data_IF_045289413569
#
_entry.id   IF_045289413569
#
_cell.length_a   1.000
_cell.length_b   1.000
_cell.length_c   1.000
_cell.angle_alpha   90.00
_cell.angle_beta   90.00
_cell.angle_gamma   90.00
#
_symmetry.space_group_name_H-M   'P 1'
#
loop_
_entity.id
_entity.type
_entity.pdbx_description
1 polymer ?
#
# COMPACT_ATOMS: atom_id res chain seq x y z
N UNK A 1 -0.78 18.61 19.75
CA UNK A 1 -1.53 17.14 19.09
C UNK A 1 -0.64 16.38 19.15
N UNK A 2 -1.08 14.82 19.55
CA UNK A 2 -0.80 13.41 19.44
C UNK A 2 -1.26 12.82 19.22
N UNK A 3 -0.98 12.16 17.65
CA UNK A 3 -2.27 11.49 16.76
C UNK A 3 -1.63 10.34 17.37
N UNK A 4 -1.03 9.54 17.90
CA UNK A 4 -0.57 8.34 18.56
C UNK A 4 -1.29 7.91 19.87
N UNK A 5 -1.60 9.36 20.86
CA UNK A 5 -1.90 9.49 22.52
C UNK A 5 -3.64 9.90 22.66
N UNK A 6 -4.09 10.15 21.07
CA UNK A 6 -5.30 10.72 20.86
C UNK A 6 -5.21 12.36 21.01
N UNK A 7 -4.18 13.16 21.85
CA UNK A 7 -4.35 14.01 22.78
C UNK A 7 -5.25 15.06 21.82
N UNK A 8 -5.78 16.38 21.78
CA UNK A 8 -6.01 17.34 21.17
C UNK A 8 -6.41 16.79 19.66
N UNK A 9 -6.82 15.08 19.62
CA UNK A 9 -7.59 15.16 18.53
C UNK A 9 -8.87 15.62 18.33
N UNK A 10 -9.91 15.32 19.25
CA UNK A 10 -11.19 16.63 19.80
C UNK A 10 -11.46 18.04 19.18
N UNK A 11 -10.00 18.28 19.82
CA UNK A 11 -9.82 20.56 19.74
C UNK A 11 -9.80 20.43 18.47
N UNK A 12 -9.09 19.34 17.75
CA UNK A 12 -8.46 19.76 16.32
C UNK A 12 -10.07 19.65 15.48
N UNK A 13 -10.78 18.60 16.09
CA UNK A 13 -12.02 18.07 15.29
C UNK A 13 -12.77 19.44 15.03
N UNK A 14 -12.92 19.54 16.82
CA UNK A 14 -14.28 20.90 17.00
C UNK A 14 -13.68 22.10 15.80
N UNK A 15 -12.28 22.23 15.91
CA UNK A 15 -11.54 23.62 15.23
C UNK A 15 -12.10 24.07 14.01
N UNK A 16 -11.98 22.51 13.21
CA UNK A 16 -12.31 22.08 11.61
C UNK A 16 -13.88 22.26 11.16
N UNK A 17 -14.66 21.84 12.09
CA UNK A 17 -15.94 21.46 12.14
C UNK A 17 -16.86 22.70 12.30
N UNK A 18 -16.14 23.66 13.09
CA UNK A 18 -16.32 25.51 12.94
C UNK A 18 -16.07 26.39 11.60
N UNK A 19 -15.26 25.85 11.13
CA UNK A 19 -14.64 26.26 9.77
C UNK A 19 -15.31 25.84 8.32
N UNK A 20 -15.79 24.87 8.69
CA UNK A 20 -16.38 23.86 7.29
C UNK A 20 -17.31 24.56 7.02
N UNK A 21 -17.59 24.53 5.37
CA UNK A 21 -18.40 25.22 4.78
C UNK A 21 -19.64 24.32 4.96
N UNK A 22 -21.08 24.90 4.64
CA UNK A 22 -21.89 23.93 4.90
C UNK A 22 -22.00 23.54 3.54
N UNK A 23 -22.08 21.67 3.35
CA UNK A 23 -22.30 21.13 2.22
C UNK A 23 -23.25 20.04 2.28
N UNK A 24 -24.11 19.57 1.23
CA UNK A 24 -24.38 18.25 1.40
C UNK A 24 -23.27 17.35 1.44
N UNK A 25 -23.38 16.03 2.09
CA UNK A 25 -22.23 14.90 1.92
C UNK A 25 -21.81 14.97 0.28
N UNK A 26 -20.59 14.50 0.04
CA UNK A 26 -20.16 14.72 -1.39
C UNK A 26 -20.09 13.19 -1.47
N UNK A 27 -20.16 12.11 -0.58
CA UNK A 27 -20.01 10.76 -0.58
C UNK A 27 -20.45 10.01 -0.07
N UNK A 28 -21.42 8.92 -0.30
CA UNK A 28 -22.17 7.93 0.78
C UNK A 28 -21.52 8.01 1.92
N UNK A 29 -22.45 7.75 2.85
CA UNK A 29 -22.07 7.35 4.04
C UNK A 29 -21.35 5.98 4.79
N UNK A 30 -21.59 5.08 3.59
CA UNK A 30 -20.56 3.55 3.79
C UNK A 30 -19.72 3.49 2.91
N UNK A 31 -19.29 5.07 2.21
CA UNK A 31 -17.79 4.84 1.81
C UNK A 31 -17.16 5.18 2.65
N UNK A 32 -16.66 4.38 3.53
CA UNK A 32 -15.27 4.72 4.50
C UNK A 32 -14.27 5.19 3.84
N UNK A 33 -13.97 4.95 2.87
CA UNK A 33 -12.49 5.81 2.01
C UNK A 33 -12.89 6.29 1.02
N UNK A 34 -12.13 7.37 -0.12
CA UNK A 34 -12.47 7.39 -1.65
C UNK A 34 -11.46 6.80 -2.28
N UNK A 35 -10.83 5.25 -1.58
CA UNK A 35 -9.54 4.63 -2.38
C UNK A 35 -10.12 3.20 -1.99
N UNK A 36 -10.47 2.48 -2.82
CA UNK A 36 -10.81 1.40 -3.48
C UNK A 36 -9.72 0.45 -2.43
N UNK A 37 -10.45 -1.19 -2.18
CA UNK A 37 -10.40 -1.84 -0.95
C UNK A 37 -8.53 -2.42 -1.75
N UNK A 38 -8.84 -2.41 -2.55
CA UNK A 38 -6.98 -2.70 -3.44
C UNK A 38 -5.65 -1.86 -3.25
N UNK A 39 -6.24 -0.74 -3.05
CA UNK A 39 -5.31 0.09 -2.29
C UNK A 39 -4.64 -0.20 -0.87
N UNK A 40 -6.18 -0.33 -0.21
CA UNK A 40 -5.06 -0.63 1.61
C UNK A 40 -4.79 -2.03 1.38
N UNK A 41 -5.57 -3.35 0.70
CA UNK A 41 -4.57 -4.24 0.50
C UNK A 41 -3.11 -3.84 0.23
N UNK A 42 -2.74 -3.08 -0.88
CA UNK A 42 -1.61 -2.44 -1.34
C UNK A 42 -0.92 -2.25 -0.48
N UNK A 43 -1.46 -1.39 0.52
CA UNK A 43 -0.34 -0.27 1.86
C UNK A 43 -0.67 -1.27 2.95
N UNK A 44 -1.33 -2.11 3.26
CA UNK A 44 -1.14 -3.73 4.47
C UNK A 44 0.25 -4.21 4.23
N UNK A 45 0.51 -4.45 2.54
CA UNK A 45 1.81 -5.30 2.63
C UNK A 45 2.64 -4.36 2.45
N UNK A 46 2.59 -3.19 1.88
CA UNK A 46 3.85 -2.07 1.80
C UNK A 46 4.17 -1.76 3.32
N UNK A 47 3.31 -1.85 4.25
CA UNK A 47 3.82 -1.62 5.73
C UNK A 47 4.10 -2.85 6.70
N UNK A 48 3.87 -3.58 5.97
CA UNK A 48 4.38 -5.04 6.35
C UNK A 48 5.97 -5.28 5.86
N UNK A 49 6.11 -4.88 4.88
CA UNK A 49 7.32 -4.95 4.22
C UNK A 49 8.09 -3.65 5.04
N UNK A 50 7.62 -2.22 5.39
CA UNK A 50 8.60 -1.55 6.35
C UNK A 50 8.79 -2.44 7.65
N UNK A 51 8.07 -3.24 8.41
CA UNK A 51 8.02 -3.96 9.55
C UNK A 51 9.17 -4.84 9.60
N UNK A 52 9.06 -5.74 8.30
CA UNK A 52 9.82 -6.75 8.15
C UNK A 52 11.32 -6.73 7.78
N UNK A 53 11.53 -6.03 6.74
CA UNK A 53 12.43 -5.07 6.14
C UNK A 53 13.49 -4.03 6.99
N UNK A 54 15.03 -3.73 6.70
CA UNK A 54 15.66 -3.19 6.82
C UNK A 54 16.02 -2.41 5.91
N UNK A 55 17.02 -1.15 6.32
CA UNK A 55 18.32 -0.30 4.89
C UNK A 55 17.40 0.23 4.00
N UNK A 56 17.62 0.01 2.60
CA UNK A 56 17.43 0.87 1.56
C UNK A 56 15.64 -0.17 0.45
N UNK A 57 15.74 -1.77 1.20
CA UNK A 57 14.79 -2.52 0.91
C UNK A 57 12.93 -1.84 0.71
N UNK A 58 12.77 -1.33 2.01
CA UNK A 58 11.74 -0.62 2.04
C UNK A 58 11.36 0.90 1.05
N UNK A 59 12.40 1.49 0.76
CA UNK A 59 11.99 2.14 0.54
C UNK A 59 12.42 2.77 -1.08
N UNK A 60 12.77 1.10 -1.69
CA UNK A 60 12.87 0.85 -2.92
C UNK A 60 11.60 -0.59 -3.49
N UNK A 61 10.54 -0.43 -2.86
CA UNK A 61 9.62 -1.50 -3.34
C UNK A 61 8.37 -0.32 -3.46
N UNK A 62 7.66 -0.86 -4.72
CA UNK A 62 6.17 -0.99 -5.23
C UNK A 62 5.21 -1.64 -5.30
N UNK A 63 4.37 -1.95 -4.62
CA UNK A 63 3.14 -2.98 -4.41
C UNK A 63 2.19 -2.93 -5.49
N UNK A 64 1.61 -3.94 -6.23
CA UNK A 64 0.70 -3.74 -7.35
C UNK A 64 -0.21 -5.19 -7.14
N UNK A 65 -1.25 -4.62 -6.72
CA UNK A 65 -2.24 -6.00 -7.47
C UNK A 65 -2.89 -6.15 -8.60
N UNK A 66 -2.21 -7.45 -9.14
CA UNK A 66 -2.27 -8.03 -10.41
C UNK A 66 -3.54 -8.54 -9.96
N UNK A 67 -4.40 -9.66 -9.48
CA UNK A 67 -5.69 -10.03 -9.33
C UNK A 67 -6.03 -9.99 -8.11
N UNK A 68 -7.81 -10.01 -7.88
CA UNK A 68 -8.14 -9.48 -6.93
C UNK A 68 -9.77 -10.55 -7.29
N UNK A 69 -10.07 -11.71 -6.65
CA UNK A 69 -10.96 -12.92 -7.15
C UNK A 69 -11.93 -12.42 -5.59
N UNK A 70 -12.83 -11.84 -5.81
CA UNK A 70 -13.88 -11.59 -4.33
C UNK A 70 -14.75 -12.56 -3.97
N UNK A 71 -14.71 -13.15 -5.33
CA UNK A 71 -16.10 -14.44 -4.96
C UNK A 71 -15.08 -15.83 -4.70
N UNK A 72 -13.73 -16.76 -4.32
CA UNK A 72 -13.22 -17.14 -4.01
C UNK A 72 -12.90 -17.05 -2.83
N UNK A 73 -13.39 -18.30 -2.34
CA UNK A 73 -13.10 -19.10 -0.97
C UNK A 73 -12.24 -19.81 -0.70
N UNK A 74 -10.87 -19.32 0.30
CA UNK A 74 -10.77 -18.14 0.64
C UNK A 74 -10.55 -17.11 -0.77
N UNK A 75 -10.69 -15.78 -0.56
CA UNK A 75 -10.95 -14.36 -0.95
C UNK A 75 -9.16 -14.81 -1.95
N UNK A 76 -8.99 -14.57 -3.20
CA UNK A 76 -7.68 -14.67 -3.60
C UNK A 76 -7.22 -13.54 -4.29
N UNK A 77 -5.77 -13.50 -3.62
CA UNK A 77 -5.51 -11.76 -3.95
C UNK A 77 -3.85 -12.43 -4.44
N UNK A 78 -3.64 -11.73 -5.28
CA UNK A 78 -2.21 -11.94 -6.24
C UNK A 78 -1.54 -10.31 -6.45
N UNK A 79 -0.43 -10.29 -5.76
CA UNK A 79 0.27 -8.89 -5.39
C UNK A 79 2.00 -9.34 -6.45
N UNK A 80 2.20 -8.33 -6.97
CA UNK A 80 3.18 -7.73 -7.17
C UNK A 80 4.12 -6.88 -6.31
N UNK A 81 5.31 -7.47 -5.54
CA UNK A 81 6.56 -6.57 -5.17
C UNK A 81 7.37 -6.62 -6.30
N UNK A 82 7.77 -5.40 -6.54
CA UNK A 82 8.65 -4.71 -7.12
C UNK A 82 9.70 -3.84 -6.66
N UNK A 83 10.85 -4.36 -7.36
CA UNK A 83 12.56 -3.68 -6.40
C UNK A 83 13.04 -3.70 -7.56
N UNK A 84 13.93 -2.29 -7.65
CA UNK A 84 14.49 -1.96 -8.55
C UNK A 84 16.12 -2.32 -8.56
N UNK A 85 16.49 -3.44 -7.75
CA UNK A 85 17.88 -4.50 -8.39
C UNK A 85 17.62 -5.76 -7.88
N UNK A 86 18.09 -7.16 -8.32
CA UNK A 86 18.17 -8.64 -7.97
C UNK A 86 18.42 -8.65 -6.78
N UNK A 87 20.04 -7.82 -5.95
CA UNK A 87 19.71 -8.04 -4.77
C UNK A 87 18.90 -7.79 -3.69
N UNK A 88 17.92 -6.62 -4.15
CA UNK A 88 17.01 -6.58 -3.34
C UNK A 88 15.88 -7.65 -3.04
N UNK A 89 15.82 -8.39 -4.29
CA UNK A 89 14.17 -9.07 -4.59
C UNK A 89 15.54 -10.39 -3.82
N UNK A 90 16.44 -10.78 -3.38
CA UNK A 90 17.20 -11.91 -3.06
C UNK A 90 17.06 -11.81 -1.53
N UNK A 91 17.05 -10.30 -0.83
CA UNK A 91 16.48 -9.86 0.20
C UNK A 91 15.31 -10.21 0.79
N UNK A 92 14.58 -9.65 -0.22
CA UNK A 92 12.88 -9.95 -0.16
C UNK A 92 12.56 -11.28 0.10
N UNK A 93 13.28 -11.72 -0.60
CA UNK A 93 12.71 -13.77 -1.08
C UNK A 93 13.29 -14.25 0.44
N UNK A 94 14.52 -13.52 0.88
CA UNK A 94 15.27 -15.03 1.66
C UNK A 94 16.01 -16.09 1.07
N UNK A 95 16.64 -16.74 2.16
CA UNK A 95 17.23 -18.05 1.79
C UNK A 95 16.11 -19.17 1.99
N UNK A 96 15.46 -20.11 0.67
CA UNK A 96 14.58 -20.73 0.90
C UNK A 96 13.33 -20.22 0.46
N UNK A 97 12.76 -18.74 0.48
CA UNK A 97 11.96 -18.14 0.42
C UNK A 97 11.38 -18.11 2.07
N UNK A 98 12.24 -17.76 3.08
CA UNK A 98 11.81 -17.79 4.53
C UNK A 98 10.86 -16.48 4.78
N UNK A 99 11.83 -15.35 4.51
CA UNK A 99 11.39 -14.51 4.51
C UNK A 99 10.27 -13.58 3.82
N UNK A 100 10.16 -14.21 2.46
CA UNK A 100 8.53 -13.78 1.66
C UNK A 100 7.52 -14.49 2.08
N UNK A 101 8.08 -15.62 3.06
CA UNK A 101 6.95 -16.37 3.22
C UNK A 101 6.62 -15.93 4.89
N UNK A 102 7.56 -15.38 5.84
CA UNK A 102 6.92 -14.55 6.84
C UNK A 102 6.32 -13.39 6.29
N UNK A 103 6.66 -12.22 5.73
CA UNK A 103 6.08 -11.05 5.01
C UNK A 103 5.07 -11.63 4.65
N UNK A 104 4.61 -12.78 3.95
CA UNK A 104 3.30 -13.15 2.89
C UNK A 104 2.37 -13.39 4.69
N UNK A 105 2.97 -14.14 5.51
CA UNK A 105 1.79 -14.68 6.70
C UNK A 105 1.56 -13.35 7.50
N UNK A 106 2.30 -12.81 7.42
CA UNK A 106 1.63 -10.86 8.44
C UNK A 106 0.73 -10.38 8.31
N UNK A 107 1.47 -9.91 6.49
CA UNK A 107 0.65 -9.56 5.83
C UNK A 107 -0.75 -10.05 5.31
N UNK A 108 -0.94 -11.27 4.83
CA UNK A 108 -2.35 -11.90 5.58
C UNK A 108 -3.00 -11.50 6.73
N UNK A 109 -2.48 -11.98 7.62
CA UNK A 109 -3.01 -11.56 8.95
C UNK A 109 -3.79 -10.26 9.13
N UNK A 110 -2.88 -9.23 8.46
CA UNK A 110 -3.73 -7.45 8.63
C UNK A 110 -4.59 -7.34 7.75
N UNK A 111 -4.62 -8.05 6.67
CA UNK A 111 -5.86 -8.31 5.38
C UNK A 111 -6.85 -9.04 5.85
N UNK A 112 -7.10 -9.86 6.44
CA UNK A 112 -8.03 -10.84 7.09
C UNK A 112 -8.70 -9.98 8.36
N UNK A 113 -8.35 -9.05 9.05
CA UNK A 113 -8.84 -8.31 10.15
C UNK A 113 -9.04 -6.83 9.23
N UNK A 114 -8.84 -6.91 8.29
CA UNK A 114 -9.45 -5.39 7.70
C UNK A 114 -10.43 -5.92 6.79
N UNK A 115 -10.58 -7.15 5.70
CA UNK A 115 -11.39 -7.91 4.92
C UNK A 115 -12.54 -8.25 5.92
N UNK A 116 -12.28 -8.42 7.30
CA UNK A 116 -13.14 -9.88 8.62
C UNK A 116 -13.40 -10.74 6.98
N UNK A 117 -12.63 -11.51 6.59
CA UNK A 117 -12.74 -12.93 5.83
C UNK A 117 -11.42 -13.45 5.71
N UNK A 118 -11.20 -14.88 5.15
CA UNK A 118 -10.44 -15.12 5.39
C UNK A 118 -9.65 -15.16 3.50
N UNK A 119 -8.41 -14.46 3.30
CA UNK A 119 -7.48 -14.68 2.55
C UNK A 119 -6.22 -15.75 1.98
N UNK A 120 -5.96 -15.82 0.22
CA UNK A 120 -5.51 -16.69 -0.11
C UNK A 120 -4.03 -15.56 -0.67
N UNK A 121 -3.21 -15.13 -0.05
CA UNK A 121 -2.30 -14.28 -0.43
C UNK A 121 -0.93 -14.77 -1.03
N UNK A 122 -1.56 -14.40 -2.53
CA UNK A 122 0.23 -15.29 -3.28
C UNK A 122 0.93 -13.57 -3.99
N UNK A 123 1.93 -14.08 -3.58
CA UNK A 123 3.14 -12.90 -3.17
C UNK A 123 3.98 -13.22 -4.35
N UNK A 124 4.62 -12.25 -5.47
CA UNK A 124 5.41 -12.62 -6.36
C UNK A 124 6.67 -11.28 -6.38
N UNK A 125 7.80 -11.67 -6.56
CA UNK A 125 9.11 -10.49 -6.45
C UNK A 125 9.49 -10.12 -7.84
N UNK A 126 9.54 -9.02 -8.28
CA UNK A 126 10.10 -8.61 -9.90
C UNK A 126 10.67 -8.21 -10.15
N UNK A 127 12.28 -7.95 -10.11
CA UNK A 127 12.56 -6.40 -10.45
C UNK A 127 12.22 -5.93 -11.78
N UNK A 128 12.35 -4.11 -11.13
CA UNK A 128 11.71 -3.76 -12.22
C UNK A 128 12.71 -2.26 -12.15
N UNK A 129 13.81 -2.29 -13.05
CA UNK A 129 15.04 -1.09 -13.03
C UNK A 129 14.67 0.10 -12.68
N UNK A 130 15.06 1.02 -11.94
CA UNK A 130 15.12 2.39 -12.23
C UNK A 130 13.64 2.79 -12.18
N UNK A 131 12.44 1.85 -11.80
CA UNK A 131 10.97 2.47 -12.15
C UNK A 131 10.62 3.67 -11.34
N UNK A 132 11.33 3.83 -10.57
CA UNK A 132 10.64 5.83 -9.83
C UNK A 132 10.97 6.98 -10.73
N UNK A 133 11.95 6.73 -11.68
CA UNK A 133 12.44 7.65 -12.80
C UNK A 133 12.09 7.59 -14.40
N UNK A 134 11.02 6.60 -13.93
CA UNK A 134 10.35 6.48 -15.17
C UNK A 134 8.94 6.94 -15.53
N UNK A 135 8.40 7.84 -15.64
CA UNK A 135 6.99 8.23 -16.12
C UNK A 135 5.61 7.08 -16.14
N UNK A 136 6.12 5.95 -17.41
CA UNK A 136 5.14 4.89 -17.54
C UNK A 136 5.76 4.25 -16.58
N UNK A 137 6.64 3.69 -16.00
CA UNK A 137 5.89 2.93 -14.35
C UNK A 137 5.26 3.21 -13.22
N UNK A 138 5.72 4.55 -13.26
CA UNK A 138 5.08 5.18 -12.04
C UNK A 138 3.62 5.13 -12.66
N UNK A 139 2.87 5.69 -13.62
CA UNK A 139 1.72 5.34 -13.90
C UNK A 139 1.08 4.01 -13.52
N UNK A 140 2.09 2.49 -14.45
CA UNK A 140 1.55 1.80 -14.37
C UNK A 140 1.37 1.18 -12.72
N UNK A 141 2.36 1.77 -11.38
CA UNK A 141 2.09 1.34 -10.46
C UNK A 141 1.29 2.09 -9.76
N UNK A 142 0.38 2.44 -9.95
CA UNK A 142 -0.19 3.96 -9.51
C UNK A 142 0.05 4.93 -8.72
N UNK A 143 1.28 5.56 -9.30
CA UNK A 143 1.42 6.90 -8.73
C UNK A 143 1.65 8.06 -9.27
N UNK A 144 1.67 9.11 -8.12
CA UNK A 144 1.32 10.06 -8.94
C UNK A 144 2.60 10.93 -10.06
N UNK A 145 2.26 11.03 -11.41
CA UNK A 145 3.26 11.67 -12.15
C UNK A 145 3.70 13.09 -11.57
N UNK A 146 5.01 13.19 -11.40
CA UNK A 146 4.90 14.73 -11.30
C UNK A 146 5.11 15.31 -12.74
N UNK A 147 4.72 16.77 -12.40
CA UNK A 147 4.19 17.34 -13.55
C UNK A 147 5.78 17.75 -13.81
N UNK A 148 6.23 17.48 -15.28
CA UNK A 148 7.62 18.17 -15.41
C UNK A 148 7.24 19.73 -15.44
N UNK A 149 7.92 20.14 -14.46
CA UNK A 149 7.98 22.30 -14.38
C UNK A 149 8.92 22.75 -15.93
N UNK A 150 7.43 23.68 -16.20
CA UNK A 150 7.76 24.34 -17.97
C UNK A 150 8.61 25.26 -17.75
N UNK A 151 10.02 24.72 -16.89
CA UNK A 151 10.87 25.52 -17.07
C UNK A 151 12.58 24.45 -17.58
N UNK A 152 12.55 24.36 -18.97
CA UNK A 152 13.27 24.50 -19.76
C UNK A 152 14.02 25.54 -20.33
N UNK A 153 14.19 26.56 -19.54
CA UNK A 153 15.20 27.90 -19.75
C UNK A 153 15.39 28.80 -18.03
#
# INVERSE_FOLDING_TARGET
LSASTGQGVAELLGALEARLPVSPFLYPEDELAVQSVRFFVTELIRETIFEEYEQEVPYSTAVRIEEYREAADPIYIRATIYVERESQKQILIGRGGARIKRLGARAREKIEAFLGQRVYLDLWVKPLANWRRKVGTLQYLGYPVPREDADGH
#
